data_IF_086969431793
#
_entry.id   IF_086969431793
#
_cell.length_a   1.000
_cell.length_b   1.000
_cell.length_c   1.000
_cell.angle_alpha   90.00
_cell.angle_beta   90.00
_cell.angle_gamma   90.00
#
_symmetry.space_group_name_H-M   'P 1'
#
loop_
_entity.id
_entity.type
_entity.pdbx_description
1 polymer ?
#
# COMPACT_ATOMS: atom_id res chain seq x y z
N UNK A 1 -17.59 37.93 26.94
CA UNK A 1 -17.41 36.71 26.47
C UNK A 1 -16.77 36.21 25.69
N UNK A 2 -15.63 35.68 26.30
CA UNK A 2 -14.89 34.98 26.05
C UNK A 2 -14.65 33.55 25.11
N UNK A 3 -14.69 33.26 24.32
CA UNK A 3 -14.87 31.81 23.41
C UNK A 3 -13.47 31.15 23.59
N UNK A 4 -13.48 30.18 24.55
CA UNK A 4 -12.92 28.79 24.89
C UNK A 4 -12.75 27.97 23.36
N UNK A 5 -11.82 28.50 22.33
CA UNK A 5 -11.46 27.11 21.32
C UNK A 5 -10.39 26.35 21.90
N UNK A 6 -10.79 25.26 22.95
CA UNK A 6 -9.78 23.94 23.02
C UNK A 6 -9.51 23.16 21.87
N UNK A 7 -8.35 23.67 20.95
CA UNK A 7 -8.24 22.73 19.72
C UNK A 7 -7.33 22.18 20.57
N UNK A 8 -7.83 20.86 21.05
CA UNK A 8 -6.97 19.35 21.23
C UNK A 8 -6.32 18.98 19.86
N UNK A 9 -5.08 19.19 20.41
CA UNK A 9 -3.98 18.51 19.61
C UNK A 9 -4.03 16.79 19.03
N UNK A 10 -4.51 16.48 18.26
CA UNK A 10 -4.82 14.67 17.72
C UNK A 10 -3.15 14.77 17.99
N UNK A 11 -2.59 13.88 18.98
CA UNK A 11 -1.39 13.62 19.39
C UNK A 11 -1.57 11.98 18.52
N UNK A 12 -1.19 11.97 16.91
CA UNK A 12 -0.72 10.72 16.88
C UNK A 12 0.80 10.77 16.95
N UNK A 13 1.55 9.78 17.78
CA UNK A 13 2.98 9.24 17.66
C UNK A 13 2.71 8.79 16.10
N UNK A 14 2.83 9.32 15.05
CA UNK A 14 3.46 8.15 14.28
C UNK A 14 4.65 7.82 14.01
N UNK A 15 5.45 7.29 14.90
CA UNK A 15 6.77 6.85 15.58
C UNK A 15 6.52 5.66 14.27
N UNK A 16 7.52 5.65 13.18
CA UNK A 16 6.95 4.36 11.97
C UNK A 16 7.78 3.04 12.85
N UNK A 17 7.11 2.27 13.21
CA UNK A 17 7.01 1.12 13.54
C UNK A 17 8.34 0.24 12.75
N UNK A 18 9.32 0.32 12.47
CA UNK A 18 9.98 -0.41 11.38
C UNK A 18 9.63 -1.91 11.56
N UNK A 19 9.00 -2.89 11.41
CA UNK A 19 8.40 -4.05 11.23
C UNK A 19 10.16 -4.73 10.86
N UNK A 20 10.15 -5.84 11.65
CA UNK A 20 11.12 -7.04 10.93
C UNK A 20 11.10 -7.55 9.09
N UNK A 21 11.55 -7.71 8.71
CA UNK A 21 11.36 -8.42 7.74
C UNK A 21 9.81 -9.42 7.62
N UNK A 22 10.26 -10.35 8.91
CA UNK A 22 9.23 -11.41 8.71
C UNK A 22 7.56 -10.85 9.20
N UNK A 23 7.74 -9.71 9.94
CA UNK A 23 7.08 -9.32 10.21
C UNK A 23 5.96 -8.36 9.07
N UNK A 24 7.31 -7.62 8.50
CA UNK A 24 6.29 -7.46 7.30
C UNK A 24 6.22 -8.10 5.66
N UNK A 25 6.52 -9.00 5.81
CA UNK A 25 6.15 -10.06 4.74
C UNK A 25 4.69 -10.69 5.73
N UNK A 26 4.65 -11.01 6.38
CA UNK A 26 3.24 -11.47 6.86
C UNK A 26 2.07 -10.45 6.97
N UNK A 27 2.70 -9.37 7.38
CA UNK A 27 1.51 -8.18 6.86
C UNK A 27 1.26 -7.82 5.22
N UNK A 28 1.99 -7.93 5.03
CA UNK A 28 2.01 -7.73 3.45
C UNK A 28 1.29 -8.75 3.10
N UNK A 29 1.27 -9.62 3.40
CA UNK A 29 0.76 -11.37 2.69
C UNK A 29 -0.52 -11.43 3.40
N UNK A 30 -1.18 -10.83 4.55
CA UNK A 30 -2.29 -10.29 4.89
C UNK A 30 -3.33 -9.55 4.21
N UNK A 31 -2.34 -8.42 4.07
CA UNK A 31 -3.37 -7.24 3.07
C UNK A 31 -3.66 -7.93 1.66
N UNK A 32 -2.61 -8.38 1.34
CA UNK A 32 -3.39 -9.34 -0.17
C UNK A 32 -4.36 -10.13 0.00
N UNK A 33 -4.85 -11.27 0.88
CA UNK A 33 -5.74 -11.72 1.22
C UNK A 33 -7.01 -10.87 1.65
N UNK A 34 -6.54 -9.94 2.12
CA UNK A 34 -7.18 -9.14 2.65
C UNK A 34 -8.22 -8.75 1.41
N UNK A 35 -7.48 -8.10 0.24
CA UNK A 35 -7.84 -7.12 -1.31
C UNK A 35 -8.30 -8.55 -1.69
N UNK A 36 -7.97 -9.47 -2.25
CA UNK A 36 -8.93 -10.89 -2.48
C UNK A 36 -10.16 -11.02 -2.13
N UNK A 37 -10.70 -11.08 -1.02
CA UNK A 37 -11.59 -11.02 -0.11
C UNK A 37 -12.49 -9.82 -0.35
N UNK A 38 -12.12 -8.74 -0.72
CA UNK A 38 -12.94 -7.53 -1.32
C UNK A 38 -13.52 -7.64 -3.13
N UNK A 39 -12.75 -8.85 -3.63
CA UNK A 39 -12.43 -9.06 -5.01
C UNK A 39 -11.80 -8.19 -5.64
N UNK A 40 -10.81 -7.79 -5.59
CA UNK A 40 -9.84 -6.88 -5.62
C UNK A 40 -8.70 -7.69 -6.83
N UNK A 41 -8.88 -7.89 -8.59
CA UNK A 41 -7.92 -8.56 -8.74
C UNK A 41 -6.16 -8.23 -8.68
N UNK A 42 -5.72 -9.38 -9.07
CA UNK A 42 -4.53 -9.43 -9.33
C UNK A 42 -3.50 -8.04 -9.97
N UNK A 43 -3.98 -7.94 -11.16
CA UNK A 43 -4.06 -7.35 -11.61
C UNK A 43 -4.52 -5.62 -11.31
N UNK A 44 -4.95 -5.69 -10.74
CA UNK A 44 -5.44 -4.05 -10.24
C UNK A 44 -4.65 -3.71 -8.84
N UNK A 45 -4.21 -4.82 -8.24
CA UNK A 45 -3.26 -4.44 -7.34
C UNK A 45 -1.76 -4.53 -8.02
N UNK A 46 -0.97 -5.06 -8.67
CA UNK A 46 -0.04 -4.54 -9.46
C UNK A 46 0.00 -3.49 -10.25
N UNK A 47 -1.30 -3.24 -11.27
CA UNK A 47 -1.39 -1.57 -11.64
C UNK A 47 -1.16 -0.88 -10.76
N UNK A 48 -1.80 -1.00 -9.39
CA UNK A 48 -1.76 0.41 -8.40
C UNK A 48 0.03 0.60 -7.74
N UNK A 49 0.32 -0.25 -7.68
CA UNK A 49 1.93 -0.71 -7.40
C UNK A 49 2.45 -0.14 -7.90
N UNK A 50 2.50 -0.62 -9.37
CA UNK A 50 3.47 0.15 -10.80
C UNK A 50 3.22 2.02 -10.32
N UNK A 51 2.06 2.80 -10.23
CA UNK A 51 1.95 3.56 -10.19
C UNK A 51 2.53 4.19 -9.17
N UNK A 52 2.35 3.75 -7.68
CA UNK A 52 2.97 4.38 -6.44
C UNK A 52 4.54 3.94 -7.07
N UNK A 53 4.98 2.98 -7.04
CA UNK A 53 6.57 3.02 -7.34
C UNK A 53 7.25 4.05 -8.32
N UNK A 54 6.33 4.38 -9.33
CA UNK A 54 6.63 5.20 -10.58
C UNK A 54 6.63 6.88 -9.87
N UNK A 55 5.81 7.02 -8.89
CA UNK A 55 5.74 8.32 -7.98
C UNK A 55 6.47 8.57 -7.42
N UNK A 56 7.23 7.38 -6.67
CA UNK A 56 8.50 7.24 -5.61
C UNK A 56 9.83 7.70 -6.48
N UNK A 57 9.70 7.42 -7.85
CA UNK A 57 10.87 7.62 -8.51
C UNK A 57 11.73 6.30 -7.99
N UNK A 58 11.08 5.03 -8.57
CA UNK A 58 11.57 3.98 -8.21
C UNK A 58 11.05 2.70 -9.37
N UNK A 59 11.57 3.46 -10.59
CA UNK A 59 11.27 3.09 -11.96
C UNK A 59 11.50 1.45 -12.01
N UNK A 60 12.70 0.79 -11.47
CA UNK A 60 12.64 -0.37 -11.96
C UNK A 60 11.83 -1.39 -11.29
N UNK A 61 11.61 -1.25 -9.91
CA UNK A 61 10.26 -1.45 -9.25
C UNK A 61 8.95 -1.41 -9.80
N UNK A 62 8.69 -0.14 -10.45
CA UNK A 62 7.32 -0.06 -10.83
C UNK A 62 7.19 -0.51 -12.30
N UNK A 63 8.17 -0.70 -12.91
CA UNK A 63 8.23 -1.76 -14.27
C UNK A 63 8.25 -3.29 -14.13
N UNK A 64 8.71 -3.75 -13.25
CA UNK A 64 8.75 -4.80 -12.52
C UNK A 64 7.51 -5.35 -11.92
N UNK A 65 6.11 -4.30 -11.44
CA UNK A 65 4.75 -4.32 -11.25
C UNK A 65 4.20 -4.54 -11.89
N UNK A 66 4.32 -3.56 -13.48
CA UNK A 66 3.85 -3.78 -14.54
C UNK A 66 3.55 -4.35 -15.22
N UNK A 67 4.45 -5.40 -14.95
CA UNK A 67 5.09 -6.63 -16.10
C UNK A 67 4.44 -7.43 -15.37
N UNK A 68 4.43 -8.01 -13.99
CA UNK A 68 3.81 -8.56 -13.16
C UNK A 68 1.59 -8.43 -13.08
N UNK A 69 1.36 -7.24 -13.33
CA UNK A 69 -0.11 -6.94 -13.70
C UNK A 69 -0.56 -7.23 -15.17
N UNK A 70 0.55 -7.08 -16.22
CA UNK A 70 0.07 -7.97 -17.57
C UNK A 70 0.36 -9.40 -17.37
N UNK A 71 0.83 -9.94 -16.71
CA UNK A 71 1.36 -11.55 -16.78
C UNK A 71 -0.22 -11.87 -15.67
N UNK A 72 -0.98 -11.59 -15.25
CA UNK A 72 -1.70 -11.48 -14.03
C UNK A 72 -2.62 -11.56 -15.46
N UNK A 73 -3.21 -10.63 -15.92
CA UNK A 73 -3.79 -10.59 -17.24
C UNK A 73 -4.34 -11.44 -18.40
N UNK A 74 -3.13 -11.61 -18.58
CA UNK A 74 -2.65 -12.98 -19.68
C UNK A 74 -3.16 -14.21 -19.48
N UNK A 75 -3.28 -14.50 -17.94
CA UNK A 75 -3.56 -15.32 -17.29
C UNK A 75 -4.93 -15.78 -17.17
N UNK A 76 -6.14 -14.85 -17.41
CA UNK A 76 -7.34 -14.87 -17.27
C UNK A 76 -7.92 -15.43 -18.87
#
# INVERSE_FOLDING_TARGET
>A
MSASSSSQEGQYPATPTQLSTQEAFGATRKAFTDLEAMGISDFDIFNALADFFYQRREPEISRLMAEAAYQSFCKE
#
